data_IF_120913470113
#
_entry.id   IF_120913470113
#
_cell.length_a   1.000
_cell.length_b   1.000
_cell.length_c   1.000
_cell.angle_alpha   90.00
_cell.angle_beta   90.00
_cell.angle_gamma   90.00
#
_symmetry.space_group_name_H-M   'P 1'
#
loop_
_entity.id
_entity.type
_entity.pdbx_description
1 polymer ?
#
# COMPACT_ATOMS: atom_id res chain seq x y z
N UNK A 1 17.94 -15.14 -2.24
CA UNK A 1 16.97 -13.64 -2.13
C UNK A 1 17.99 -12.42 -2.19
N UNK A 2 17.62 -11.50 -2.89
CA UNK A 2 19.05 -10.19 -2.48
C UNK A 2 20.40 -10.71 -3.51
N UNK A 3 20.81 -11.47 -4.53
CA UNK A 3 21.91 -11.69 -5.04
C UNK A 3 22.15 -10.97 -5.64
N UNK A 4 21.40 -10.00 -6.63
CA UNK A 4 21.55 -9.05 -7.11
C UNK A 4 22.69 -7.88 -6.71
N UNK A 5 22.18 -8.05 -5.32
CA UNK A 5 22.86 -7.03 -4.58
C UNK A 5 24.26 -7.27 -4.89
N UNK A 6 25.01 -8.19 -5.07
CA UNK A 6 26.46 -8.92 -5.07
C UNK A 6 27.22 -8.18 -6.60
N UNK A 7 26.36 -7.91 -7.54
CA UNK A 7 26.96 -7.36 -8.89
C UNK A 7 27.07 -5.69 -8.48
N UNK A 8 26.53 -4.85 -7.94
CA UNK A 8 26.00 -3.35 -7.70
C UNK A 8 27.79 -3.10 -7.15
N UNK A 9 28.07 -1.71 -7.64
CA UNK A 9 28.96 -0.93 -7.20
C UNK A 9 28.19 -0.14 -5.89
N UNK A 10 29.53 0.46 -5.25
CA UNK A 10 28.98 0.77 -3.94
C UNK A 10 27.88 2.27 -4.76
N UNK A 11 28.31 2.73 -5.32
CA UNK A 11 27.41 4.02 -5.74
C UNK A 11 26.07 3.42 -6.46
N UNK A 12 25.55 2.59 -6.83
CA UNK A 12 24.68 1.68 -7.54
C UNK A 12 23.66 1.42 -6.07
N UNK A 13 24.33 0.60 -5.01
CA UNK A 13 23.85 0.54 -3.62
C UNK A 13 23.48 1.43 -2.97
N UNK A 14 24.43 3.04 -2.84
CA UNK A 14 23.40 3.83 -2.31
C UNK A 14 22.53 4.56 -3.45
N UNK A 15 22.70 4.21 -4.89
CA UNK A 15 21.44 4.50 -5.35
C UNK A 15 20.04 3.89 -4.91
N UNK A 16 20.06 2.54 -5.29
CA UNK A 16 19.07 1.26 -4.75
C UNK A 16 18.57 2.14 -3.11
N UNK A 17 19.42 2.28 -2.51
CA UNK A 17 18.67 2.33 -0.43
C UNK A 17 18.66 3.81 -0.72
N UNK A 18 18.58 4.98 -1.43
CA UNK A 18 17.97 5.99 -1.62
C UNK A 18 17.00 5.80 -2.26
N UNK A 19 16.45 4.92 -3.19
CA UNK A 19 15.69 5.52 -3.70
C UNK A 19 14.18 4.05 -2.80
N UNK A 20 15.18 3.06 -2.39
CA UNK A 20 13.93 2.49 -1.39
C UNK A 20 13.59 3.44 0.03
N UNK A 21 14.06 4.42 0.32
CA UNK A 21 14.08 5.08 1.79
C UNK A 21 12.79 6.19 0.98
N UNK A 22 13.03 6.63 -0.25
CA UNK A 22 12.01 7.68 -1.38
C UNK A 22 10.66 6.76 -1.12
N UNK A 23 10.92 5.82 -1.65
CA UNK A 23 9.41 5.32 -1.18
C UNK A 23 8.66 5.08 0.12
N UNK A 24 9.88 4.14 0.82
CA UNK A 24 9.13 4.49 2.14
C UNK A 24 8.65 5.78 3.08
N UNK A 25 9.61 6.55 2.99
CA UNK A 25 8.79 8.31 3.32
C UNK A 25 7.40 8.53 2.68
N UNK A 26 7.43 8.11 1.09
CA UNK A 26 6.55 8.50 0.87
C UNK A 26 5.17 7.74 0.97
N UNK A 27 5.15 6.38 1.32
CA UNK A 27 3.98 5.61 2.01
C UNK A 27 3.86 6.16 3.29
N UNK A 28 4.58 6.22 4.30
CA UNK A 28 4.70 6.60 5.35
C UNK A 28 4.15 7.97 5.70
N UNK A 29 3.74 9.03 4.38
CA UNK A 29 3.30 10.14 4.58
C UNK A 29 2.04 10.26 4.07
N UNK A 30 1.82 8.48 3.66
CA UNK A 30 -0.10 8.99 3.30
C UNK A 30 -0.81 8.80 4.74
N UNK A 31 -2.31 8.82 4.30
CA UNK A 31 -3.18 8.92 5.22
C UNK A 31 -4.50 8.57 4.43
N UNK A 32 -5.69 7.87 5.82
CA UNK A 32 -6.50 7.35 5.72
C UNK A 32 -6.51 6.30 4.57
N UNK A 33 -7.29 6.43 3.13
CA UNK A 33 -7.26 4.51 2.74
C UNK A 33 -5.57 4.46 1.32
N UNK A 34 -5.12 5.84 1.71
CA UNK A 34 -4.04 5.28 1.04
C UNK A 34 -3.00 4.45 1.61
N UNK A 35 -3.41 4.49 3.12
CA UNK A 35 -2.76 3.38 4.18
C UNK A 35 -2.98 2.15 3.73
N UNK A 36 -3.96 1.96 2.59
CA UNK A 36 -4.50 0.56 2.41
C UNK A 36 -3.21 -0.63 2.22
N UNK A 37 -4.01 -1.72 2.29
CA UNK A 37 -3.29 -2.93 1.86
C UNK A 37 -2.52 -3.53 0.71
N UNK A 38 -2.70 -2.75 -0.36
CA UNK A 38 -2.66 -2.93 -1.91
C UNK A 38 -1.71 -1.71 -2.21
N UNK A 39 -0.48 -1.71 -2.12
CA UNK A 39 1.05 -0.57 -1.88
C UNK A 39 1.52 -1.04 -3.31
N UNK A 40 1.52 -1.19 -4.86
CA UNK A 40 2.31 -1.51 -5.58
C UNK A 40 3.48 -0.66 -6.14
N UNK A 41 3.32 0.73 -5.81
CA UNK A 41 4.33 1.27 -6.22
C UNK A 41 5.72 1.22 -5.02
N UNK A 42 5.23 0.49 -3.80
CA UNK A 42 5.96 0.24 -2.70
C UNK A 42 6.67 -0.68 -2.80
N UNK A 43 5.95 -2.20 -3.19
CA UNK A 43 7.00 -3.26 -3.43
C UNK A 43 7.37 -3.17 -4.78
N UNK A 44 6.84 -2.97 -5.93
CA UNK A 44 7.85 -2.60 -7.06
C UNK A 44 8.76 -1.68 -7.18
N UNK A 45 9.43 -1.51 -5.61
CA UNK A 45 10.67 -1.25 -5.77
C UNK A 45 11.77 -2.00 -5.31
N UNK A 46 11.00 -3.13 -5.34
CA UNK A 46 12.00 -4.91 -4.87
C UNK A 46 12.25 -4.92 -6.49
N UNK A 47 13.92 -5.64 -7.31
CA UNK A 47 14.21 -6.37 -8.18
C UNK A 47 13.37 -7.03 -8.93
N UNK A 48 12.50 -7.83 -7.88
CA UNK A 48 12.10 -9.01 -8.62
C UNK A 48 11.06 -8.92 -9.27
N UNK A 49 10.93 -8.90 -10.53
CA UNK A 49 9.65 -9.13 -11.34
C UNK A 49 8.61 -9.83 -11.79
N UNK A 50 8.34 -10.85 -10.96
CA UNK A 50 7.17 -11.39 -10.55
C UNK A 50 6.34 -9.92 -9.96
N UNK A 51 5.01 -10.05 -10.52
CA UNK A 51 3.87 -9.22 -10.13
C UNK A 51 3.26 -9.97 -9.54
N UNK A 52 3.20 -10.65 -8.70
CA UNK A 52 2.19 -12.09 -7.92
C UNK A 52 0.87 -11.13 -8.02
N UNK A 53 -0.17 -11.60 -9.23
CA UNK A 53 -1.11 -10.76 -8.75
C UNK A 53 -1.79 -11.69 -7.55
N UNK A 54 -1.84 -10.57 -6.43
CA UNK A 54 -2.63 -10.68 -4.95
C UNK A 54 -3.55 -11.29 -5.35
N UNK A 55 -3.71 -12.58 -4.58
CA UNK A 55 -5.41 -13.18 -4.38
C UNK A 55 -6.08 -11.93 -3.45
N UNK A 56 -7.18 -11.25 -4.21
CA UNK A 56 -7.76 -10.36 -3.21
C UNK A 56 -9.24 -11.36 -2.81
N UNK A 57 -9.41 -11.18 -1.62
CA UNK A 57 -10.68 -11.59 -1.19
C UNK A 57 -12.02 -11.29 -1.38
N UNK A 58 -12.79 -12.20 -1.35
CA UNK A 58 -14.36 -11.88 -1.51
C UNK A 58 -14.56 -10.53 -0.76
N UNK A 59 -15.84 -9.93 -0.83
CA UNK A 59 -16.29 -8.72 -0.09
C UNK A 59 -16.45 -8.90 1.22
N UNK A 60 -17.26 -10.28 1.49
CA UNK A 60 -17.11 -10.35 2.89
C UNK A 60 -16.47 -10.87 3.98
N UNK A 61 -15.37 -11.40 3.63
CA UNK A 61 -14.13 -11.56 4.09
C UNK A 61 -13.22 -10.68 4.23
N UNK A 62 -13.06 -9.72 3.23
CA UNK A 62 -12.26 -8.50 3.02
C UNK A 62 -12.66 -7.58 4.06
N UNK A 63 -14.26 -7.20 4.36
CA UNK A 63 -14.71 -6.39 5.12
C UNK A 63 -14.43 -6.80 6.59
N UNK A 64 -14.56 -8.08 6.99
CA UNK A 64 -14.24 -8.74 8.47
C UNK A 64 -12.76 -8.61 8.43
N UNK A 65 -11.65 -8.52 7.78
CA UNK A 65 -10.47 -8.08 7.79
C UNK A 65 -9.76 -6.94 7.94
N UNK A 66 -10.72 -5.70 7.47
CA UNK A 66 -10.72 -4.33 7.76
C UNK A 66 -11.12 -3.68 8.74
N UNK A 67 -12.20 -4.71 9.36
CA UNK A 67 -12.62 -4.05 10.41
C UNK A 67 -11.91 -4.32 11.71
N UNK A 68 -11.57 -5.51 11.97
CA UNK A 68 -10.40 -6.18 12.53
C UNK A 68 -8.92 -5.40 12.67
N UNK A 69 -8.23 -5.11 10.98
CA UNK A 69 -7.52 -4.21 11.20
C UNK A 69 -7.75 -2.52 11.88
N UNK A 70 -9.11 -1.70 11.73
CA UNK A 70 -9.41 -0.92 12.28
C UNK A 70 -9.22 -0.68 13.73
N UNK A 71 -9.72 -2.49 14.66
CA UNK A 71 -10.25 -2.45 15.65
C UNK A 71 -8.56 -2.17 16.24
N UNK A 72 -7.65 -3.03 15.64
CA UNK A 72 -6.05 -3.28 16.37
C UNK A 72 -5.52 -1.84 16.44
N UNK A 73 -5.98 -0.86 15.50
CA UNK A 73 -5.50 0.53 15.74
C UNK A 73 -5.76 1.41 16.94
N UNK A 74 -6.74 0.91 17.77
CA UNK A 74 -7.22 1.70 18.60
C UNK A 74 -5.88 1.14 19.98
N UNK A 75 -5.75 -0.32 19.84
CA UNK A 75 -4.33 -0.56 20.73
C UNK A 75 -3.28 -0.54 20.12
N UNK A 76 -2.84 -0.54 19.12
CA UNK A 76 -1.58 0.09 18.53
C UNK A 76 -1.21 1.46 18.87
N UNK A 77 -2.42 2.32 18.35
CA UNK A 77 -2.21 4.01 18.26
C UNK A 77 -3.03 4.58 18.78
N UNK A 78 -3.29 4.57 20.45
CA UNK A 78 -4.19 5.38 21.36
C UNK A 78 -4.79 6.23 21.18
N UNK A 79 -3.38 6.98 20.83
CA UNK A 79 -3.33 8.48 20.60
C UNK A 79 -3.54 9.09 19.37
N UNK A 80 -3.65 8.40 18.71
CA UNK A 80 -3.70 8.68 17.35
C UNK A 80 -4.57 8.98 16.50
N UNK A 81 -4.77 11.01 16.02
CA UNK A 81 -6.35 11.28 16.19
C UNK A 81 -7.35 10.69 15.21
N UNK A 82 -8.28 10.53 15.49
CA UNK A 82 -9.20 10.01 14.94
C UNK A 82 -10.03 10.84 14.12
N UNK A 83 -10.06 11.15 12.67
CA UNK A 83 -10.52 12.27 11.94
C UNK A 83 -12.30 11.78 11.54
N UNK A 84 -13.46 12.34 11.87
CA UNK A 84 -14.84 11.69 11.34
C UNK A 84 -15.44 12.38 10.22
N UNK A 85 -14.15 12.03 8.97
CA UNK A 85 -14.45 12.46 7.84
C UNK A 85 -15.77 11.21 7.06
N UNK A 86 -16.58 12.05 6.26
CA UNK A 86 -17.42 11.20 5.62
C UNK A 86 -16.65 10.84 4.66
N UNK A 87 -17.11 9.01 4.49
CA UNK A 87 -16.39 8.52 3.14
C UNK A 87 -16.74 9.24 1.98
N UNK A 88 -15.95 9.97 1.16
CA UNK A 88 -16.62 10.91 -0.19
C UNK A 88 -15.83 10.26 -1.13
N UNK A 89 -16.31 9.46 -2.33
CA UNK A 89 -15.98 8.73 -3.29
C UNK A 89 -14.97 9.47 -4.11
N UNK A 90 -13.81 9.42 -4.64
CA UNK A 90 -13.21 10.42 -5.33
C UNK A 90 -12.10 11.35 -4.79
N UNK A 91 -11.84 11.43 -4.05
CA UNK A 91 -11.05 12.24 -3.36
C UNK A 91 -9.72 12.00 -3.81
N UNK A 92 -8.89 12.82 -3.56
CA UNK A 92 -7.44 13.01 -4.65
C UNK A 92 -6.44 12.17 -3.96
N UNK A 93 -6.79 11.35 -1.91
CA UNK A 93 -5.93 10.65 -1.63
C UNK A 93 -6.60 9.42 -1.72
N UNK A 94 -7.82 8.94 -3.10
CA UNK A 94 -8.32 7.62 -2.45
C UNK A 94 -7.61 6.50 -3.72
N UNK A 95 -7.21 5.23 -3.50
CA UNK A 95 -6.63 4.92 -4.52
C UNK A 95 -6.85 4.78 -5.97
N UNK A 96 -7.05 5.75 -6.86
CA UNK A 96 -7.67 5.43 -7.85
C UNK A 96 -8.09 4.00 -8.97
N UNK A 97 -9.30 4.09 -8.95
CA UNK A 97 -9.35 2.37 -9.38
C UNK A 97 -7.89 2.66 -10.98
N UNK A 98 -7.59 1.99 -11.31
CA UNK A 98 -6.67 1.33 -12.16
C UNK A 98 -7.43 0.73 -13.11
N UNK A 99 -8.38 1.50 -13.61
CA UNK A 99 -9.46 1.21 -15.03
C UNK A 99 -9.98 0.13 -14.38
N UNK A 100 -11.14 -0.03 -13.26
CA UNK A 100 -11.56 -1.09 -13.31
C UNK A 100 -12.63 -0.64 -13.82
N UNK A 101 -13.40 -1.58 -15.15
CA UNK A 101 -14.69 -0.97 -15.95
C UNK A 101 -15.78 -1.65 -15.12
N UNK A 102 -16.39 -1.33 -14.01
CA UNK A 102 -17.66 -2.16 -13.27
C UNK A 102 -18.68 -1.81 -14.49
N UNK A 103 -19.05 -2.80 -15.25
CA UNK A 103 -19.75 -3.26 -15.82
C UNK A 103 -20.43 -3.73 -14.98
N UNK A 104 -21.72 -2.67 -14.39
CA UNK A 104 -22.51 -3.32 -13.80
C UNK A 104 -23.80 -4.34 -14.23
N UNK A 105 -23.34 -5.54 -13.77
CA UNK A 105 -24.26 -6.56 -14.19
C UNK A 105 -25.39 -6.46 -13.04
N UNK A 106 -26.49 -6.04 -14.14
CA UNK A 106 -27.56 -6.31 -13.63
C UNK A 106 -28.66 -7.51 -13.79
#
# INVERSE_FOLDING_TARGET
MDEDLDGLSREALVAEVVRLRAGIRRHRESSGHALCWYQPELWGLLPETSDPLPEVPDWEPFLHGCVRYRASLDAQLPHAPRVPAKYEPGRPSDPQPQDFDFEETK
#
